data_IF_682754888303
#
_entry.id   IF_682754888303
#
_cell.length_a   1.000
_cell.length_b   1.000
_cell.length_c   1.000
_cell.angle_alpha   90.00
_cell.angle_beta   90.00
_cell.angle_gamma   90.00
#
_symmetry.space_group_name_H-M   'P 1'
#
loop_
_entity.id
_entity.type
_entity.pdbx_description
1 polymer ?
#
# COMPACT_ATOMS: atom_id res chain seq x y z
N UNK A 1 0.57 -10.81 -0.47
CA UNK A 1 1.16 -10.33 0.56
C UNK A 1 1.20 -11.37 1.33
N UNK A 2 2.22 -11.15 3.03
CA UNK A 2 2.94 -11.91 3.42
C UNK A 2 2.46 -12.07 4.88
N UNK A 3 1.09 -12.45 5.83
CA UNK A 3 0.99 -11.69 6.88
C UNK A 3 1.63 -12.59 8.06
N UNK A 4 2.71 -13.16 7.80
CA UNK A 4 3.41 -14.02 8.73
C UNK A 4 5.10 -13.10 8.79
N UNK A 5 5.30 -12.46 8.27
CA UNK A 5 5.99 -11.66 8.25
C UNK A 5 6.11 -9.90 8.23
N UNK A 6 4.76 -9.33 8.05
CA UNK A 6 4.15 -8.24 8.02
C UNK A 6 4.59 -7.68 9.39
N UNK A 7 4.88 -6.68 9.46
CA UNK A 7 5.19 -5.26 11.01
C UNK A 7 3.95 -4.84 11.50
N UNK A 8 3.53 -5.37 11.88
CA UNK A 8 1.99 -4.95 12.82
C UNK A 8 2.00 -3.77 13.92
N UNK A 9 1.21 -2.92 14.12
CA UNK A 9 1.57 -1.55 14.85
C UNK A 9 0.26 -1.51 15.25
N UNK A 10 0.08 -1.44 16.90
CA UNK A 10 -0.84 -0.53 17.09
C UNK A 10 -1.51 0.42 16.75
N UNK A 11 -2.65 0.88 17.31
CA UNK A 11 -3.01 2.39 16.86
C UNK A 11 -2.25 3.60 17.53
N UNK A 12 -2.04 3.20 18.81
CA UNK A 12 -1.38 4.00 19.92
C UNK A 12 0.56 4.18 19.23
N UNK A 13 0.49 2.80 18.71
CA UNK A 13 2.32 3.23 18.56
C UNK A 13 1.90 3.64 16.51
N UNK A 14 1.00 3.73 16.05
CA UNK A 14 0.98 4.25 14.70
C UNK A 14 1.22 6.27 15.09
N UNK A 15 0.63 6.84 16.18
CA UNK A 15 0.82 7.94 16.48
C UNK A 15 2.40 8.77 16.51
N UNK A 16 3.13 7.59 16.88
CA UNK A 16 4.42 8.08 17.13
C UNK A 16 5.68 7.46 15.74
N UNK A 17 5.13 6.72 14.81
CA UNK A 17 5.41 5.88 13.93
C UNK A 17 6.45 7.06 13.14
N UNK A 18 5.89 8.00 13.13
CA UNK A 18 6.50 9.26 11.61
C UNK A 18 7.55 9.97 12.46
N UNK A 19 8.35 9.85 13.84
CA UNK A 19 9.07 10.57 14.48
C UNK A 19 10.35 9.51 15.57
N UNK A 20 9.58 8.28 15.19
CA UNK A 20 10.69 7.12 15.98
C UNK A 20 11.59 7.19 14.91
N UNK A 21 13.18 7.13 15.14
CA UNK A 21 14.22 6.87 14.53
C UNK A 21 14.46 5.32 14.67
N UNK A 22 14.04 4.67 15.19
CA UNK A 22 14.24 3.21 15.21
C UNK A 22 13.96 2.57 13.79
N UNK A 23 15.14 1.93 13.52
CA UNK A 23 14.65 1.55 11.67
C UNK A 23 14.35 -0.18 12.24
N UNK A 24 13.90 -0.58 10.93
CA UNK A 24 13.18 -1.83 11.23
C UNK A 24 13.37 -2.66 9.74
N UNK A 25 13.42 -4.02 9.85
CA UNK A 25 13.12 -4.96 8.52
C UNK A 25 12.35 -4.77 7.96
N UNK A 26 11.85 -3.81 7.16
CA UNK A 26 10.08 -4.32 6.65
C UNK A 26 10.09 -5.56 5.36
N UNK A 27 11.34 -5.83 4.27
CA UNK A 27 11.34 -6.76 3.77
C UNK A 27 12.57 -6.97 3.05
N UNK A 28 12.33 -8.01 2.01
CA UNK A 28 13.62 -7.92 1.54
C UNK A 28 13.61 -8.09 0.18
N UNK A 29 14.74 -7.16 -0.55
CA UNK A 29 14.84 -6.79 -2.30
C UNK A 29 14.26 -8.21 -2.81
N UNK A 30 13.49 -8.15 -3.43
CA UNK A 30 13.62 -9.41 -4.62
C UNK A 30 14.60 -9.53 -6.02
N UNK A 31 15.57 -10.07 -5.86
CA UNK A 31 16.61 -10.44 -6.48
C UNK A 31 17.84 -9.92 -5.80
N UNK A 32 18.21 -9.31 -5.39
CA UNK A 32 19.37 -9.08 -4.90
C UNK A 32 19.37 -9.30 -3.60
N UNK A 33 18.24 -9.50 -2.19
CA UNK A 33 18.52 -10.07 -0.97
C UNK A 33 18.90 -9.37 0.07
N UNK A 34 18.61 -8.03 -0.50
CA UNK A 34 19.14 -7.05 0.50
C UNK A 34 17.93 -6.59 1.50
N UNK A 35 18.22 -6.49 2.51
CA UNK A 35 17.23 -5.95 3.39
C UNK A 35 16.83 -4.22 3.36
N UNK A 36 15.64 -4.28 3.42
CA UNK A 36 14.80 -2.75 3.48
C UNK A 36 14.80 -2.46 5.18
N UNK A 37 15.89 -2.32 5.74
CA UNK A 37 16.37 -1.88 6.63
C UNK A 37 16.04 -0.30 7.32
N UNK A 38 14.73 0.23 7.38
CA UNK A 38 14.78 2.10 7.23
C UNK A 38 13.47 2.39 8.42
N UNK A 39 13.26 3.93 8.47
CA UNK A 39 12.52 4.30 9.90
C UNK A 39 11.43 4.06 9.13
N UNK A 40 10.23 4.30 9.62
CA UNK A 40 8.71 4.05 9.69
C UNK A 40 8.83 5.37 8.64
N UNK A 41 8.87 6.57 8.50
CA UNK A 41 9.29 8.00 8.09
C UNK A 41 9.89 7.35 6.80
N UNK A 42 10.99 6.60 6.61
CA UNK A 42 11.68 6.87 5.44
C UNK A 42 10.75 5.70 4.56
N UNK A 43 10.16 4.55 5.16
CA UNK A 43 9.81 3.62 4.37
C UNK A 43 8.40 3.95 3.88
N UNK A 44 7.58 4.73 4.65
CA UNK A 44 6.30 5.27 4.29
C UNK A 44 6.73 6.49 2.69
N UNK A 45 7.50 7.25 2.85
CA UNK A 45 8.25 7.99 2.23
C UNK A 45 8.72 7.63 0.57
N UNK A 46 8.83 6.22 0.73
CA UNK A 46 9.84 5.29 -0.30
C UNK A 46 8.65 4.38 -1.03
N UNK A 47 8.33 3.97 0.38
CA UNK A 47 6.97 2.38 -0.92
C UNK A 47 5.83 2.45 -0.37
N UNK A 48 5.21 3.86 0.34
CA UNK A 48 3.75 3.78 0.53
C UNK A 48 3.47 5.20 0.50
N UNK A 49 3.97 6.41 0.09
CA UNK A 49 3.09 7.59 -0.64
C UNK A 49 4.54 8.48 -1.38
N UNK A 50 5.15 7.66 -2.09
CA UNK A 50 5.91 7.69 -3.31
C UNK A 50 5.55 8.71 -4.29
N UNK A 51 4.30 8.98 -4.70
CA UNK A 51 3.95 9.41 -5.51
C UNK A 51 2.34 10.49 -5.14
N UNK A 52 2.32 12.12 -5.78
CA UNK A 52 1.06 13.20 -4.73
C UNK A 52 -0.20 12.03 -5.50
N UNK A 53 -0.88 10.65 -4.49
CA UNK A 53 -1.92 9.93 -4.87
C UNK A 53 -3.00 11.24 -4.81
N UNK A 54 -2.84 11.90 -3.93
CA UNK A 54 -4.52 13.61 -3.53
C UNK A 54 -4.33 13.69 -4.34
N UNK A 55 -3.92 14.38 -5.26
CA UNK A 55 -3.96 15.17 -6.57
C UNK A 55 -4.13 14.51 -7.92
N UNK A 56 -3.39 13.53 -8.12
CA UNK A 56 -3.32 12.91 -9.55
C UNK A 56 -3.82 11.74 -9.44
N UNK A 57 -4.51 10.84 -8.90
CA UNK A 57 -5.05 9.97 -8.79
C UNK A 57 -6.39 9.74 -9.13
N UNK A 58 -6.41 8.92 -10.16
CA UNK A 58 -8.32 8.20 -10.06
C UNK A 58 -8.42 7.31 -8.86
N UNK A 59 -9.70 7.47 -8.34
CA UNK A 59 -10.17 6.99 -7.17
C UNK A 59 -11.34 6.33 -7.61
N UNK A 60 -11.39 5.00 -7.29
CA UNK A 60 -12.35 3.94 -6.77
C UNK A 60 -12.59 3.05 -5.74
N UNK A 61 -13.61 2.82 -5.22
CA UNK A 61 -13.72 2.14 -4.20
C UNK A 61 -14.61 0.78 -4.57
N UNK A 62 -14.01 0.14 -3.75
CA UNK A 62 -14.56 -1.44 -3.92
C UNK A 62 -14.24 -1.77 -5.67
N UNK A 63 -13.58 -1.05 -6.78
CA UNK A 63 -13.22 -1.80 -7.79
C UNK A 63 -11.40 -1.13 -8.45
N UNK A 64 -10.90 -1.91 -8.58
CA UNK A 64 -9.43 -2.28 -9.09
C UNK A 64 -9.72 -1.55 -10.57
N UNK A 65 -8.41 -0.08 -10.38
CA UNK A 65 -8.16 0.22 -11.79
C UNK A 65 -7.01 0.24 -12.29
N UNK A 66 -6.03 -0.17 -11.40
CA UNK A 66 -4.80 -1.15 -11.90
C UNK A 66 -5.25 -2.88 -12.95
N UNK A 67 -3.95 -2.70 -13.71
CA UNK A 67 -4.35 -4.05 -14.37
C UNK A 67 -4.08 -5.44 -13.82
N UNK A 68 -5.02 -6.30 -14.31
CA UNK A 68 -5.32 -7.87 -14.25
C UNK A 68 -4.59 -8.35 -12.70
N UNK A 69 -6.06 -9.52 -12.17
CA UNK A 69 -5.78 -10.64 -11.37
C UNK A 69 -5.93 -10.18 -9.30
N UNK A 70 -5.33 -8.54 -9.28
CA UNK A 70 -4.49 -8.30 -8.10
C UNK A 70 -6.31 -8.15 -7.36
N UNK A 71 -7.91 -7.62 -7.52
CA UNK A 71 -8.77 -8.14 -6.79
C UNK A 71 -9.18 -9.07 -6.90
N UNK A 72 -8.86 -10.27 -7.05
CA UNK A 72 -8.88 -11.85 -6.75
C UNK A 72 -8.35 -12.06 -5.59
N UNK A 73 -7.14 -11.58 -5.77
CA UNK A 73 -5.93 -11.38 -4.51
C UNK A 73 -6.17 -10.63 -3.32
N UNK A 74 -6.63 -9.52 -3.23
CA UNK A 74 -7.25 -8.11 -2.41
C UNK A 74 -8.02 -9.46 -1.96
N UNK A 75 -9.18 -9.70 -2.29
CA UNK A 75 -10.16 -10.46 -1.64
C UNK A 75 -10.25 -11.44 -1.36
N UNK A 76 -8.92 -12.31 -1.21
CA UNK A 76 -8.64 -14.01 -0.84
C UNK A 76 -8.25 -13.54 0.43
N UNK A 77 -7.25 -12.42 0.99
CA UNK A 77 -6.98 -12.22 1.80
C UNK A 77 -7.66 -11.45 2.82
N UNK A 78 -8.77 -9.99 2.48
CA UNK A 78 -9.78 -9.70 2.74
C UNK A 78 -10.81 -9.47 1.79
N UNK A 79 -11.75 -10.31 2.54
CA UNK A 79 -12.70 -10.69 2.05
C UNK A 79 -14.09 -9.37 1.66
N UNK A 80 -14.92 -9.34 0.77
CA UNK A 80 -16.01 -8.30 0.33
C UNK A 80 -16.75 -8.34 1.59
N UNK A 81 -17.17 -9.73 2.34
CA UNK A 81 -18.01 -9.16 3.06
C UNK A 81 -18.08 -8.95 4.28
N UNK A 82 -16.71 -8.65 4.00
CA UNK A 82 -16.10 -7.28 6.09
C UNK A 82 -15.20 -6.70 5.88
N UNK A 83 -14.55 -6.15 4.53
CA UNK A 83 -14.05 -5.38 4.20
C UNK A 83 -14.61 -4.71 2.79
N UNK A 84 -13.91 -3.29 3.13
CA UNK A 84 -14.07 -2.60 1.87
C UNK A 84 -12.96 -2.08 1.49
N UNK A 85 -12.08 -1.37 0.53
CA UNK A 85 -11.47 -0.53 0.04
C UNK A 85 -11.47 0.50 -1.06
N UNK A 86 -10.28 1.56 -1.16
CA UNK A 86 -10.17 2.49 -1.79
C UNK A 86 -8.92 2.42 -2.36
N UNK A 87 -8.95 2.41 -3.83
CA UNK A 87 -7.60 2.26 -4.84
C UNK A 87 -7.78 3.93 -5.14
N UNK A 88 -6.18 4.31 -5.10
CA UNK A 88 -5.98 5.58 -5.74
C UNK A 88 -4.28 5.16 -6.66
N UNK A 89 -5.10 5.32 -8.07
CA UNK A 89 -4.55 4.64 -8.96
C UNK A 89 -3.69 5.96 -9.91
N UNK A 90 -2.39 5.97 -10.56
CA UNK A 90 -1.84 7.09 -11.21
C UNK A 90 -1.16 5.73 -12.43
N UNK A 91 -2.01 6.31 -13.52
CA UNK A 91 -1.56 5.31 -14.86
C UNK A 91 -0.48 5.36 -15.44
N UNK A 92 0.34 6.80 -14.88
CA UNK A 92 1.64 6.84 -15.50
C UNK A 92 2.29 8.31 -14.61
N UNK A 93 3.14 8.40 -14.29
CA UNK A 93 4.02 10.46 -13.98
C UNK A 93 4.66 10.73 -15.52
N UNK A 94 5.28 9.72 -15.55
CA UNK A 94 6.42 10.55 -17.25
C UNK A 94 6.09 10.18 -17.98
N UNK A 95 5.42 10.69 -18.91
CA UNK A 95 5.17 10.72 -20.33
C UNK A 95 5.62 9.57 -21.30
N UNK A 96 7.74 10.07 -20.68
CA UNK A 96 9.10 9.29 -21.46
C UNK A 96 8.85 8.04 -21.32
N UNK A 97 8.25 7.24 -20.48
CA UNK A 97 8.30 5.73 -19.93
C UNK A 97 7.01 5.02 -19.94
N UNK A 98 6.26 5.63 -21.35
CA UNK A 98 4.85 4.98 -22.06
C UNK A 98 4.02 4.22 -20.82
N UNK A 99 3.69 5.07 -19.19
CA UNK A 99 3.06 4.24 -17.98
C UNK A 99 3.69 3.04 -17.53
N UNK A 100 5.36 2.91 -17.61
CA UNK A 100 6.34 2.06 -17.34
C UNK A 100 6.76 2.49 -15.64
N UNK A 101 5.71 3.15 -15.37
CA UNK A 101 5.87 3.97 -13.92
C UNK A 101 4.52 3.90 -13.41
N UNK A 102 3.69 3.48 -13.32
CA UNK A 102 2.21 3.62 -13.19
C UNK A 102 2.33 3.31 -11.45
N UNK A 103 1.26 3.30 -10.46
CA UNK A 103 1.16 3.27 -9.43
C UNK A 103 -0.34 2.88 -8.87
N UNK A 104 -0.30 2.64 -7.87
CA UNK A 104 -1.25 1.96 -6.80
C UNK A 104 -1.31 2.07 -5.85
N UNK A 105 -1.77 2.71 -4.72
CA UNK A 105 -2.03 2.95 -3.39
C UNK A 105 -3.75 2.35 -3.25
N UNK A 106 -3.77 1.51 -2.54
CA UNK A 106 -4.72 0.99 -2.21
C UNK A 106 -4.91 0.82 -0.15
N UNK A 107 -6.11 1.47 0.23
CA UNK A 107 -6.30 1.11 1.72
C UNK A 107 -7.47 0.65 2.44
N UNK A 108 -7.41 -0.46 2.96
CA UNK A 108 -8.24 -1.69 2.96
C UNK A 108 -8.90 -1.28 4.64
N UNK A 109 -10.04 -1.92 4.59
CA UNK A 109 -11.00 -1.12 5.81
C UNK A 109 -11.76 -2.41 6.03
N UNK A 110 -11.70 -2.84 7.48
CA UNK A 110 -12.80 -3.42 8.21
C UNK A 110 -13.77 -2.73 8.16
N UNK A 111 -15.20 -3.56 8.56
CA UNK A 111 -16.51 -3.12 8.14
C UNK A 111 -16.85 -3.20 10.00
N UNK A 112 -17.36 -2.51 10.48
CA UNK A 112 -17.21 -2.41 12.49
C UNK A 112 -19.14 -1.52 12.30
N UNK A 113 -19.80 -2.10 12.36
CA UNK A 113 -21.10 -1.81 12.32
C UNK A 113 -21.10 -0.71 11.15
N UNK A 114 -21.88 0.48 11.59
CA UNK A 114 -21.48 1.24 10.19
C UNK A 114 -20.34 2.08 10.25
N UNK A 115 -19.53 1.46 11.16
CA UNK A 115 -18.13 2.47 11.06
C UNK A 115 -17.01 1.40 10.07
N UNK A 116 -16.24 2.15 9.81
CA UNK A 116 -14.54 1.60 9.13
C UNK A 116 -13.12 1.66 9.93
N UNK A 117 -12.99 0.98 10.05
CA UNK A 117 -11.22 0.43 10.50
C UNK A 117 -10.54 0.06 9.56
N UNK A 118 -9.15 1.08 9.21
CA UNK A 118 -8.27 1.14 8.75
C UNK A 118 -7.44 -0.45 9.19
N UNK A 119 -6.89 -1.44 7.98
CA UNK A 119 -6.41 -2.37 8.79
C UNK A 119 -5.92 -3.14 7.43
N UNK A 120 -4.80 -2.14 6.60
CA UNK A 120 -4.38 -2.62 5.46
C UNK A 120 -3.74 -1.14 4.54
N UNK A 121 -2.56 -0.64 4.41
CA UNK A 121 -2.46 -0.22 3.34
C UNK A 121 -1.58 -0.73 2.38
N UNK A 122 -1.83 -1.02 0.52
CA UNK A 122 -1.14 -2.14 -0.11
C UNK A 122 -0.80 -1.02 -1.03
N UNK A 123 0.82 -1.04 -1.83
CA UNK A 123 1.39 0.07 -2.58
C UNK A 123 1.52 -1.46 -3.78
N UNK A 124 1.18 -1.11 -5.08
CA UNK A 124 1.62 -1.27 -6.60
C UNK A 124 2.55 -0.26 -7.09
N UNK A 125 3.22 -0.38 -7.84
CA UNK A 125 4.10 -0.34 -8.96
C UNK A 125 4.41 -0.84 -9.92
N UNK A 126 4.39 0.04 -11.26
CA UNK A 126 5.55 -0.97 -12.34
C UNK A 126 6.55 -1.77 -11.53
N UNK A 127 6.84 -3.13 -11.97
CA UNK A 127 8.59 -3.51 -11.97
C UNK A 127 8.92 -3.81 -12.86
N UNK A 128 10.23 -3.62 -13.51
CA UNK A 128 10.55 -4.04 -14.56
C UNK A 128 11.20 -5.65 -14.69
#
# INVERSE_FOLDING_TARGET
MDTKNDLVFSKDEVEGLMKDSTKRVWRTFAGSGDLIELTFADYYKRFIYDADFIQTAEIAVNKGLGQGTMINNLNEVYPKEKYDFVEYHIEGIDPSVEGMDWRSLRLVFEKIGEDHALVGIIHDQWTP
#
